data_IF_747741741899
#
_entry.id   IF_747741741899
#
_cell.length_a   1.000
_cell.length_b   1.000
_cell.length_c   1.000
_cell.angle_alpha   90.00
_cell.angle_beta   90.00
_cell.angle_gamma   90.00
#
_symmetry.space_group_name_H-M   'P 1'
#
loop_
_entity.id
_entity.type
_entity.pdbx_description
1 polymer ?
#
# COMPACT_ATOMS: atom_id res chain seq x y z
N UNK A 1 -4.10 -5.29 10.89
CA UNK A 1 -3.45 -5.72 9.45
C UNK A 1 -3.31 -4.84 8.69
N UNK A 2 -2.23 -4.56 8.34
CA UNK A 2 -1.46 -3.55 7.34
C UNK A 2 -1.60 -3.99 6.23
N UNK A 3 -2.80 -3.99 5.02
CA UNK A 3 -2.77 -4.08 3.74
C UNK A 3 -3.52 -3.82 2.75
N UNK A 4 -2.71 -2.94 1.40
CA UNK A 4 -3.26 -2.69 0.49
C UNK A 4 -3.68 -3.24 -0.61
N UNK A 5 -4.68 -4.22 -1.25
CA UNK A 5 -4.94 -4.39 -2.49
C UNK A 5 -4.95 -2.97 -3.51
N UNK A 6 -3.55 -3.15 -4.42
CA UNK A 6 -3.31 -2.39 -5.40
C UNK A 6 -4.15 -2.88 -6.67
N UNK A 7 -4.36 -1.76 -7.73
CA UNK A 7 -4.77 -1.81 -8.93
C UNK A 7 -3.33 -2.37 -9.40
N UNK A 8 -2.43 -2.31 -9.31
CA UNK A 8 -1.11 -3.18 -10.22
C UNK A 8 -0.95 -3.61 -11.27
N UNK A 9 -1.14 -2.51 -12.11
CA UNK A 9 -1.03 -2.72 -13.46
C UNK A 9 0.23 -3.28 -14.35
N UNK A 10 1.40 -3.54 -13.48
CA UNK A 10 2.60 -3.61 -13.95
C UNK A 10 3.30 -3.04 -14.86
N UNK A 11 2.62 -1.44 -14.92
CA UNK A 11 3.03 -0.63 -16.31
C UNK A 11 4.17 0.21 -15.86
N UNK A 12 5.27 0.49 -16.70
CA UNK A 12 6.47 1.36 -15.91
C UNK A 12 5.61 2.87 -15.56
N UNK A 13 5.00 3.37 -16.30
CA UNK A 13 4.55 4.31 -16.04
C UNK A 13 3.16 4.61 -14.98
N UNK A 14 2.47 3.38 -15.01
CA UNK A 14 1.25 3.83 -14.20
C UNK A 14 1.59 3.12 -12.65
N UNK A 15 2.56 1.98 -12.27
CA UNK A 15 2.78 1.66 -11.19
C UNK A 15 3.74 2.94 -9.77
N UNK A 16 4.79 3.87 -11.11
CA UNK A 16 4.93 5.24 -10.00
C UNK A 16 4.08 6.00 -9.56
N UNK A 17 3.23 6.03 -10.39
CA UNK A 17 1.99 7.35 -10.47
C UNK A 17 0.69 6.65 -8.85
N UNK A 18 0.76 5.23 -9.11
CA UNK A 18 -0.29 4.47 -7.78
C UNK A 18 0.74 4.51 -6.66
N UNK A 19 2.07 3.81 -6.94
CA UNK A 19 2.93 4.00 -5.23
C UNK A 19 2.92 5.35 -5.14
N UNK A 20 3.03 6.79 -5.85
CA UNK A 20 3.46 7.97 -5.20
C UNK A 20 1.62 9.11 -4.50
N UNK A 21 0.66 8.42 -4.63
CA UNK A 21 -0.44 8.74 -4.49
C UNK A 21 -0.59 7.92 -3.51
N UNK A 22 -0.30 6.48 -3.30
CA UNK A 22 -0.39 5.58 -1.88
C UNK A 22 0.90 6.31 -0.63
N UNK A 23 1.87 6.72 -1.03
CA UNK A 23 2.92 6.79 -0.14
C UNK A 23 2.18 8.63 0.12
N UNK A 24 1.89 9.37 -0.48
CA UNK A 24 1.12 10.85 -0.04
C UNK A 24 0.00 10.49 0.69
N UNK A 25 -1.00 9.23 0.54
CA UNK A 25 -2.01 9.26 1.58
C UNK A 25 -1.73 9.01 2.55
N UNK A 26 -0.87 7.52 2.57
CA UNK A 26 -0.56 6.26 4.02
C UNK A 26 0.82 6.99 4.76
N UNK A 27 1.37 8.27 4.02
CA UNK A 27 3.11 8.79 4.73
C UNK A 27 4.24 8.22 4.00
N UNK A 28 4.87 8.69 3.92
CA UNK A 28 6.43 8.18 3.80
C UNK A 28 6.78 7.40 4.73
N UNK A 29 8.13 6.83 5.09
CA UNK A 29 8.76 6.14 6.27
C UNK A 29 8.45 4.69 6.83
N UNK A 30 8.52 4.58 8.13
CA UNK A 30 8.61 3.51 9.01
C UNK A 30 7.79 3.08 9.52
N UNK A 31 7.33 1.59 8.96
CA UNK A 31 6.15 0.84 9.21
C UNK A 31 6.40 -0.30 8.21
N UNK A 32 5.21 -1.38 8.20
CA UNK A 32 4.89 -2.73 7.74
C UNK A 32 3.51 -2.10 7.57
N UNK A 33 3.13 -2.01 5.71
CA UNK A 33 2.30 -2.12 5.17
C UNK A 33 2.47 -3.16 3.92
N UNK A 34 1.49 -4.54 4.00
CA UNK A 34 1.72 -4.99 2.70
C UNK A 34 0.80 -5.08 1.60
N UNK A 35 1.55 -4.71 0.28
CA UNK A 35 0.89 -4.29 -1.08
C UNK A 35 1.03 -5.69 -1.80
N UNK A 36 -0.37 -5.80 -2.33
CA UNK A 36 -0.51 -6.97 -3.23
C UNK A 36 -1.05 -6.36 -4.71
N UNK A 37 -1.21 -7.37 -5.42
CA UNK A 37 -2.22 -6.75 -6.62
C UNK A 37 -2.23 -8.34 -7.33
N UNK A 38 -3.85 -8.72 -7.22
CA UNK A 38 -4.59 -10.01 -7.98
C UNK A 38 -3.91 -10.04 -8.96
N UNK A 39 -3.91 -9.11 -9.84
CA UNK A 39 -3.38 -9.41 -11.47
C UNK A 39 -2.44 -10.13 -11.52
N UNK A 40 -1.24 -9.98 -10.43
CA UNK A 40 -0.13 -10.87 -10.64
C UNK A 40 -0.70 -12.42 -10.67
N UNK A 41 -1.50 -12.79 -10.42
CA UNK A 41 -2.28 -14.35 -9.60
C UNK A 41 -3.14 -14.69 -10.83
N UNK A 42 -3.76 -14.10 -11.45
CA UNK A 42 -4.94 -14.06 -12.27
C UNK A 42 -5.10 -13.10 -13.84
N UNK A 43 -3.84 -12.45 -13.84
CA UNK A 43 -4.15 -11.50 -15.27
C UNK A 43 -5.20 -10.28 -14.69
N UNK A 44 -5.28 -9.70 -16.31
CA UNK A 44 -5.65 -8.47 -15.88
C UNK A 44 -7.35 -9.05 -16.55
N UNK A 45 -8.41 -9.09 -15.55
CA UNK A 45 -9.48 -9.12 -15.36
C UNK A 45 -10.68 -7.78 -16.09
N UNK A 46 -9.97 -6.89 -17.21
CA UNK A 46 -10.56 -5.85 -16.97
C UNK A 46 -11.77 -5.06 -15.94
N UNK A 47 -13.43 -5.26 -16.31
CA UNK A 47 -14.00 -5.06 -15.53
C UNK A 47 -14.56 -5.70 -14.00
N UNK A 48 -14.16 -6.97 -14.04
CA UNK A 48 -13.91 -7.83 -12.98
C UNK A 48 -12.37 -8.00 -12.15
N UNK A 49 -11.73 -6.91 -12.67
CA UNK A 49 -10.51 -6.87 -11.74
C UNK A 49 -11.06 -6.12 -10.24
N UNK A 50 -11.60 -5.22 -10.39
CA UNK A 50 -12.02 -4.85 -9.10
C UNK A 50 -12.93 -6.02 -7.95
N UNK A 51 -13.52 -6.62 -8.38
CA UNK A 51 -14.21 -7.63 -8.02
C UNK A 51 -13.71 -9.02 -7.26
N UNK A 52 -12.49 -9.06 -8.03
CA UNK A 52 -11.72 -10.36 -7.89
C UNK A 52 -10.85 -9.83 -6.73
N UNK A 53 -9.75 -8.25 -6.69
CA UNK A 53 -8.92 -7.78 -5.93
C UNK A 53 -9.97 -7.43 -4.39
N UNK A 54 -11.29 -7.20 -4.54
CA UNK A 54 -11.97 -7.64 -3.04
C UNK A 54 -11.85 -8.98 -2.56
N UNK A 55 -12.20 -9.93 -3.45
CA UNK A 55 -12.49 -11.28 -3.03
C UNK A 55 -11.53 -11.68 -2.50
N UNK A 56 -10.42 -11.14 -3.13
CA UNK A 56 -8.72 -12.19 -2.31
C UNK A 56 -8.54 -11.09 -1.25
N UNK A 57 -8.72 -9.69 -0.75
CA UNK A 57 -8.69 -9.26 0.18
C UNK A 57 -9.76 -9.84 1.52
N UNK A 58 -10.92 -10.21 0.71
CA UNK A 58 -11.93 -10.54 2.22
C UNK A 58 -10.96 -11.61 2.67
N UNK A 59 -10.62 -13.06 1.57
CA UNK A 59 -10.27 -14.05 1.74
C UNK A 59 -9.12 -14.24 2.65
N UNK A 60 -7.96 -12.88 2.37
CA UNK A 60 -7.09 -12.62 2.71
C UNK A 60 -7.19 -12.34 4.74
N UNK A 61 -8.44 -11.33 4.98
CA UNK A 61 -8.74 -10.99 6.22
C UNK A 61 -9.12 -12.83 7.13
N UNK A 62 -9.76 -13.47 6.27
CA UNK A 62 -10.69 -14.70 6.77
C UNK A 62 -9.91 -15.40 7.00
N UNK A 63 -8.82 -15.84 6.14
CA UNK A 63 -7.67 -16.60 6.48
C UNK A 63 -6.22 -16.22 7.66
N UNK A 64 -6.69 -15.00 7.82
CA UNK A 64 -5.49 -13.76 8.49
C UNK A 64 -4.20 -14.05 7.80
N UNK A 65 -4.01 -14.59 6.22
CA UNK A 65 -2.82 -14.75 5.13
C UNK A 65 -2.79 -13.73 4.58
N UNK A 66 -1.80 -13.28 3.81
CA UNK A 66 -1.66 -12.44 2.59
C UNK A 66 -1.10 -13.22 1.56
N UNK A 67 -1.79 -13.54 0.58
CA UNK A 67 -1.03 -14.54 -0.86
C UNK A 67 0.09 -13.34 -1.24
N UNK A 68 1.26 -14.08 -1.45
CA UNK A 68 2.16 -13.82 -2.45
C UNK A 68 1.62 -12.93 -3.74
N UNK A 69 2.53 -11.84 -4.55
CA UNK A 69 2.45 -11.47 -5.43
C UNK A 69 3.16 -12.25 -6.46
N UNK A 70 2.96 -12.63 -7.18
CA UNK A 70 3.86 -13.60 -8.43
C UNK A 70 4.35 -12.96 -9.64
N UNK A 71 5.62 -13.27 -9.62
CA UNK A 71 6.60 -12.47 -10.90
C UNK A 71 6.92 -11.16 -10.48
N UNK A 72 6.87 -10.85 -9.03
CA UNK A 72 7.43 -9.77 -8.52
C UNK A 72 8.87 -10.21 -7.99
N UNK A 73 10.06 -9.46 -8.16
CA UNK A 73 11.61 -9.71 -8.46
C UNK A 73 12.08 -8.31 -7.82
N UNK A 74 11.71 -7.20 -8.48
CA UNK A 74 12.47 -6.09 -8.50
C UNK A 74 11.39 -4.96 -8.06
N UNK A 75 11.85 -3.97 -7.65
CA UNK A 75 10.82 -2.42 -7.87
C UNK A 75 11.03 -2.22 -9.78
N UNK A 76 9.86 -1.48 -9.72
CA UNK A 76 10.04 -0.91 -11.01
C UNK A 76 10.77 0.44 -10.93
N UNK A 77 11.92 0.42 -11.54
CA UNK A 77 13.11 1.88 -11.46
C UNK A 77 12.28 2.99 -11.08
N UNK A 78 11.32 3.80 -12.07
CA UNK A 78 10.53 5.01 -11.62
C UNK A 78 9.96 4.82 -10.20
N UNK A 79 10.26 3.99 -9.47
CA UNK A 79 9.56 4.15 -7.91
C UNK A 79 10.68 4.26 -6.95
N UNK A 80 10.58 5.53 -6.54
CA UNK A 80 11.74 5.86 -5.20
C UNK A 80 11.16 5.00 -3.90
N UNK A 81 11.38 3.91 -3.75
CA UNK A 81 11.02 2.86 -2.95
C UNK A 81 11.65 3.41 -1.45
N UNK A 82 13.01 4.34 -0.92
CA UNK A 82 13.68 4.35 0.16
C UNK A 82 13.41 6.17 0.66
N UNK A 83 13.17 5.79 1.86
CA UNK A 83 12.01 5.20 3.01
C UNK A 83 10.75 4.93 2.11
N UNK A 84 10.14 3.87 2.22
CA UNK A 84 8.62 2.81 2.45
C UNK A 84 8.43 2.44 3.21
N UNK A 85 7.26 2.54 3.63
CA UNK A 85 6.13 1.59 4.53
C UNK A 85 5.88 0.99 3.77
N UNK A 86 6.06 0.38 2.40
CA UNK A 86 5.47 -0.37 1.70
C UNK A 86 6.22 -1.82 1.46
N UNK A 87 5.61 -3.00 1.94
CA UNK A 87 6.16 -4.19 1.43
C UNK A 87 5.73 -4.87 0.43
N UNK A 88 6.77 -6.28 -0.27
CA UNK A 88 5.70 -7.27 -0.64
C UNK A 88 5.48 -8.27 -0.23
N UNK A 89 4.53 -9.12 0.04
CA UNK A 89 4.74 -10.40 0.56
C UNK A 89 5.58 -11.41 -0.39
N UNK A 90 6.24 -11.83 0.33
CA UNK A 90 7.06 -12.79 -0.49
C UNK A 90 6.65 -14.41 -0.85
N UNK A 91 7.29 -14.72 -1.67
CA UNK A 91 6.63 -16.45 -2.21
C UNK A 91 6.84 -17.51 -1.11
N UNK A 92 6.07 -18.26 -0.55
CA UNK A 92 6.26 -18.71 0.27
C UNK A 92 7.04 -20.42 -0.58
N UNK A 93 7.93 -21.13 -0.27
CA UNK A 93 8.55 -22.24 -1.53
C UNK A 93 7.38 -23.73 -1.48
N UNK A 94 6.77 -23.64 -0.12
CA UNK A 94 5.34 -24.97 0.19
C UNK A 94 4.17 -24.36 0.28
N UNK A 95 3.71 -23.12 -0.28
CA UNK A 95 2.25 -23.25 -0.64
C UNK A 95 1.68 -22.37 0.59
N UNK A 96 1.68 -22.59 1.86
CA UNK A 96 1.06 -21.67 3.00
C UNK A 96 1.79 -20.56 3.08
N UNK A 97 1.00 -19.26 2.58
CA UNK A 97 1.39 -17.71 3.13
C UNK A 97 1.70 -18.02 4.26
N UNK A 98 2.35 -16.84 4.90
CA UNK A 98 2.88 -16.30 6.28
C UNK A 98 1.75 -16.15 6.81
N UNK A 99 1.05 -16.14 7.78
CA UNK A 99 -0.20 -15.84 8.64
C UNK A 99 0.60 -14.68 8.83
N UNK A 100 -0.42 -13.44 8.93
CA UNK A 100 -0.24 -12.18 8.96
C UNK A 100 -0.96 -11.93 10.41
N UNK A 101 0.05 -11.15 11.17
CA UNK A 101 -0.93 -10.74 12.29
C UNK A 101 -1.75 -9.65 12.49
N UNK A 102 -2.64 -10.63 12.72
CA UNK A 102 -4.15 -9.39 12.63
C UNK A 102 -4.07 -8.18 13.50
N UNK A 103 -2.81 -7.30 13.68
CA UNK A 103 -2.48 -6.75 14.21
C UNK A 103 -3.91 -6.18 15.20
N UNK A 104 -4.72 -6.23 15.97
CA UNK A 104 -5.69 -4.90 16.72
C UNK A 104 -4.99 -3.66 17.10
N UNK A 105 -4.09 -3.15 16.23
CA UNK A 105 -3.88 -1.51 16.34
C UNK A 105 -4.72 -1.09 15.53
N UNK A 106 -5.06 0.16 16.26
CA UNK A 106 -6.05 1.23 15.80
C UNK A 106 -5.14 1.73 14.66
N UNK A 107 -6.25 1.85 13.49
CA UNK A 107 -5.32 2.86 12.40
C UNK A 107 -5.23 4.32 12.61
N UNK A 108 -3.90 4.55 13.50
CA UNK A 108 -3.54 5.63 14.02
C UNK A 108 -3.08 6.74 13.13
N UNK A 109 -4.44 6.76 11.95
CA UNK A 109 -4.66 7.86 11.40
C UNK A 109 -5.64 8.88 12.13
N UNK A 110 -4.58 10.09 13.11
CA UNK A 110 -5.35 10.56 13.79
C UNK A 110 -6.17 11.63 12.85
N UNK A 111 -7.62 11.77 13.22
CA UNK A 111 -8.41 13.15 12.47
C UNK A 111 -7.88 14.23 12.73
N UNK A 112 -6.56 14.54 13.73
CA UNK A 112 -6.06 15.79 13.69
C UNK A 112 -4.90 16.41 12.80
N UNK A 113 -4.62 15.53 12.20
CA UNK A 113 -3.69 15.77 11.21
C UNK A 113 -4.18 15.76 9.59
N UNK A 114 -5.41 15.88 9.65
CA UNK A 114 -6.25 16.49 8.60
C UNK A 114 -7.05 17.69 8.70
N UNK A 115 -7.26 18.13 10.11
CA UNK A 115 -7.67 19.49 10.67
C UNK A 115 -6.53 20.23 10.67
N UNK A 116 -6.31 21.06 9.86
CA UNK A 116 -4.98 21.91 9.99
C UNK A 116 -4.21 22.53 9.04
N UNK A 117 -4.57 22.99 7.72
CA UNK A 117 -4.02 23.44 6.48
C UNK A 117 -5.33 24.21 6.59
N UNK A 118 -5.26 25.15 7.13
CA UNK A 118 -6.26 26.40 6.80
C UNK A 118 -5.38 27.60 7.44
N UNK A 119 -4.18 28.84 6.56
CA UNK A 119 -3.65 29.50 6.87
C UNK A 119 -3.48 30.16 8.15
N UNK A 120 -2.80 30.56 8.91
CA UNK A 120 -2.01 31.44 9.92
C UNK A 120 -0.76 32.05 9.11
N UNK A 121 -0.68 33.32 8.44
CA UNK A 121 0.32 34.32 7.61
C UNK A 121 0.83 34.95 9.47
N UNK A 122 1.84 34.77 10.02
CA UNK A 122 2.38 35.22 10.91
C UNK A 122 3.35 36.47 10.43
N UNK A 123 2.96 37.30 11.05
CA UNK A 123 3.86 38.57 11.33
C UNK A 123 5.29 38.45 11.31
N UNK A 124 6.06 38.76 10.56
CA UNK A 124 7.63 39.01 11.05
C UNK A 124 7.34 41.11 11.50
N UNK A 125 7.46 41.13 12.64
CA UNK A 125 7.51 42.28 13.00
C UNK A 125 9.56 42.78 12.77
N UNK A 126 9.59 43.98 12.75
CA UNK A 126 11.17 44.61 12.31
C UNK A 126 11.20 44.97 13.85
N UNK A 127 12.27 44.52 14.45
CA UNK A 127 13.03 45.81 15.37
C UNK A 127 13.87 46.71 14.81
N UNK A 128 13.91 47.94 15.61
CA UNK A 128 14.29 49.17 15.62
C UNK A 128 15.63 48.94 15.88
#
# INVERSE_FOLDING_TARGET
>A
MNYVEAHGTGTVLGDPIEFEALASTYGRGQGSCALGAVKTNIGHLEAAAGIAGFIKAALAVQHATIPPNLHFSQWNPGIDAAPTRFSFPPRTPHGRPPKVAVGHGEPRCRRSDWAGRTRTSSSSKVPN
#
